data_IF_768221781930
#
_entry.id   IF_768221781930
#
_cell.length_a   1.000
_cell.length_b   1.000
_cell.length_c   1.000
_cell.angle_alpha   90.00
_cell.angle_beta   90.00
_cell.angle_gamma   90.00
#
_symmetry.space_group_name_H-M   'P 1'
#
loop_
_entity.id
_entity.type
_entity.pdbx_description
1 polymer ?
#
# COMPACT_ATOMS: atom_id res chain seq x y z
N UNK A 1 1.98 -24.95 -34.08
CA UNK A 1 1.07 -24.35 -33.00
C UNK A 1 2.50 -23.50 -32.21
N UNK A 2 2.32 -22.50 -31.95
CA UNK A 2 2.76 -21.06 -31.15
C UNK A 2 1.97 -21.43 -29.72
N UNK A 3 3.26 -21.97 -28.83
CA UNK A 3 2.47 -21.84 -27.47
C UNK A 3 1.51 -20.68 -27.07
N UNK A 4 0.37 -20.51 -27.03
CA UNK A 4 -0.58 -19.24 -26.13
C UNK A 4 0.32 -19.03 -25.11
N UNK A 5 0.44 -17.56 -25.10
CA UNK A 5 0.87 -17.07 -23.21
C UNK A 5 0.03 -17.33 -22.34
N UNK A 6 1.07 -18.05 -21.49
CA UNK A 6 0.35 -18.54 -20.45
C UNK A 6 -0.04 -17.22 -19.49
N UNK A 7 -1.14 -16.64 -19.58
CA UNK A 7 -1.87 -15.70 -18.93
C UNK A 7 -1.59 -16.00 -17.12
N UNK A 8 -0.47 -15.74 -16.40
CA UNK A 8 -0.66 -16.27 -14.92
C UNK A 8 -1.69 -15.30 -14.32
N UNK A 9 -2.61 -15.73 -13.64
CA UNK A 9 -3.35 -14.79 -13.36
C UNK A 9 -2.59 -13.81 -12.21
N UNK A 10 -3.38 -12.81 -12.13
CA UNK A 10 -2.67 -11.27 -11.73
C UNK A 10 -2.93 -11.98 -10.03
N UNK A 11 -1.64 -11.44 -9.48
CA UNK A 11 -1.84 -11.34 -8.01
C UNK A 11 -2.97 -10.39 -7.32
N UNK A 12 -3.02 -9.51 -8.07
CA UNK A 12 -4.72 -8.52 -7.02
C UNK A 12 -5.48 -7.89 -8.63
N UNK A 13 -6.18 -8.32 -8.57
CA UNK A 13 -7.74 -8.21 -9.17
C UNK A 13 -8.65 -7.40 -8.77
N UNK A 14 -8.64 -5.92 -8.95
CA UNK A 14 -10.17 -4.68 -8.64
C UNK A 14 -11.06 -5.18 -9.85
N UNK A 15 -12.31 -5.34 -9.58
CA UNK A 15 -13.19 -5.25 -10.85
C UNK A 15 -14.76 -4.28 -10.08
N UNK A 16 -14.69 -3.71 -10.93
CA UNK A 16 -16.03 -2.77 -10.93
C UNK A 16 -15.91 -1.85 -9.37
N UNK A 17 -14.84 -2.04 -9.09
CA UNK A 17 -15.11 -1.41 -7.28
C UNK A 17 -15.71 0.16 -6.84
N UNK A 18 -16.80 0.03 -6.19
CA UNK A 18 -17.47 1.14 -5.67
C UNK A 18 -17.58 1.62 -4.65
N UNK A 19 -17.53 2.20 -3.92
CA UNK A 19 -17.91 2.77 -2.61
C UNK A 19 -19.03 4.26 -2.55
N UNK A 20 -20.12 4.46 -1.55
CA UNK A 20 -20.57 5.14 -1.34
C UNK A 20 -20.96 5.16 0.27
N UNK A 21 -20.82 6.47 0.55
CA UNK A 21 -20.57 6.73 1.92
C UNK A 21 -21.89 7.36 2.11
N UNK A 22 -22.69 7.03 3.06
CA UNK A 22 -23.98 7.42 3.61
C UNK A 22 -24.13 8.45 4.65
N UNK A 23 -23.62 10.07 4.10
CA UNK A 23 -23.54 10.82 5.47
C UNK A 23 -24.88 11.11 5.94
N UNK A 24 -24.68 11.54 7.64
CA UNK A 24 -25.70 12.17 8.54
C UNK A 24 -27.06 13.28 7.73
N UNK A 25 -28.24 12.54 7.88
CA UNK A 25 -29.08 13.46 7.90
C UNK A 25 -28.83 15.08 8.03
N UNK A 26 -28.58 16.17 7.07
CA UNK A 26 -28.37 17.05 7.85
C UNK A 26 -30.00 17.76 8.16
N UNK A 27 -31.17 17.39 7.80
CA UNK A 27 -32.66 17.64 8.36
C UNK A 27 -33.35 16.43 8.72
N UNK A 28 -34.37 16.38 9.57
CA UNK A 28 -35.10 15.46 9.89
C UNK A 28 -35.83 14.88 9.02
N UNK A 29 -36.15 15.48 8.00
CA UNK A 29 -37.12 15.71 6.81
C UNK A 29 -36.24 16.23 5.55
N UNK A 30 -35.57 14.62 5.50
CA UNK A 30 -34.85 15.22 3.92
C UNK A 30 -33.86 13.82 2.98
N UNK A 31 -33.97 13.42 1.69
CA UNK A 31 -33.37 12.47 1.59
C UNK A 31 -31.50 12.36 1.78
N UNK A 32 -31.11 11.43 2.29
CA UNK A 32 -29.54 10.85 3.01
C UNK A 32 -28.42 11.55 1.96
N UNK A 33 -27.82 12.65 2.26
CA UNK A 33 -26.85 12.65 0.95
C UNK A 33 -25.89 11.70 1.39
N UNK A 34 -25.05 11.37 0.16
CA UNK A 34 -24.18 10.47 0.12
C UNK A 34 -22.99 11.25 -1.03
N UNK A 35 -22.03 10.64 -0.39
CA UNK A 35 -20.78 10.63 -1.11
C UNK A 35 -20.39 9.46 -1.73
N UNK A 36 -20.18 9.25 -3.37
CA UNK A 36 -19.28 9.03 -4.23
C UNK A 36 -17.78 8.70 -4.14
N UNK A 37 -17.07 7.99 -3.21
CA UNK A 37 -15.86 7.94 -3.48
C UNK A 37 -15.06 6.90 -4.17
N UNK A 38 -15.63 6.32 -4.73
CA UNK A 38 -15.11 5.18 -5.83
C UNK A 38 -16.26 4.64 -6.46
N UNK A 39 -16.11 4.66 -8.18
CA UNK A 39 -17.49 4.96 -8.94
C UNK A 39 -16.32 3.84 -10.43
N UNK A 40 -16.37 2.59 -10.15
CA UNK A 40 -16.51 1.44 -10.65
C UNK A 40 -14.82 1.59 -11.53
N UNK A 41 -14.17 0.99 -10.52
CA UNK A 41 -12.96 1.20 -10.29
C UNK A 41 -12.47 -0.22 -10.76
N UNK A 42 -11.33 -0.61 -11.92
CA UNK A 42 -11.13 -1.85 -12.21
C UNK A 42 -9.72 -1.39 -12.60
N UNK A 43 -8.53 -2.67 -12.23
CA UNK A 43 -7.27 -2.55 -12.47
C UNK A 43 -7.04 -4.26 -12.06
N UNK A 44 -5.50 -4.58 -11.74
CA UNK A 44 -4.92 -6.14 -11.72
C UNK A 44 -3.30 -5.14 -11.84
N UNK A 45 -3.01 -5.91 -10.76
CA UNK A 45 -1.44 -6.30 -10.15
C UNK A 45 -0.74 -7.58 -10.64
N UNK A 46 0.20 -7.84 -11.31
CA UNK A 46 0.77 -8.98 -11.41
C UNK A 46 1.88 -9.22 -10.52
N UNK A 47 2.18 -10.38 -10.31
CA UNK A 47 3.31 -10.47 -9.15
C UNK A 47 4.67 -10.37 -9.31
N UNK A 48 5.32 -9.58 -8.46
CA UNK A 48 6.79 -8.76 -8.58
C UNK A 48 6.60 -7.30 -9.54
N UNK A 49 5.81 -6.81 -9.57
CA UNK A 49 4.92 -5.33 -10.37
C UNK A 49 4.72 -4.30 -9.08
N UNK A 50 4.75 -3.12 -9.42
CA UNK A 50 4.43 -2.15 -9.02
C UNK A 50 3.56 -1.59 -10.04
N UNK A 51 2.32 -1.07 -8.98
CA UNK A 51 0.98 -0.02 -9.67
C UNK A 51 0.80 1.58 -8.79
N UNK A 52 0.89 2.27 -9.22
CA UNK A 52 0.85 3.80 -8.48
C UNK A 52 -0.14 4.38 -8.54
N UNK A 53 -1.32 4.73 -7.52
CA UNK A 53 -2.31 5.30 -7.74
C UNK A 53 -1.93 6.39 -7.45
N UNK A 54 -2.32 7.38 -8.47
CA UNK A 54 -1.93 9.32 -8.38
C UNK A 54 -3.35 9.94 -8.89
N UNK A 55 -3.72 11.08 -8.00
CA UNK A 55 -4.75 11.57 -8.49
C UNK A 55 -4.43 12.59 -7.12
N UNK A 56 -4.96 14.13 -6.77
CA UNK A 56 -5.25 14.88 -5.89
C UNK A 56 -5.97 14.78 -4.92
N UNK A 57 -5.82 15.18 -3.56
CA UNK A 57 -6.34 15.30 -2.31
C UNK A 57 -7.66 14.98 -2.48
N UNK A 58 -8.65 13.50 -1.83
CA UNK A 58 -9.86 13.60 -2.08
C UNK A 58 -10.57 12.77 -3.50
N UNK A 59 -9.12 12.98 -4.28
CA UNK A 59 -9.67 11.99 -5.33
C UNK A 59 -9.98 10.35 -5.08
N UNK A 60 -10.02 9.61 -4.00
CA UNK A 60 -10.57 8.52 -3.78
C UNK A 60 -9.06 7.10 -3.28
N UNK A 61 -8.16 7.77 -3.20
CA UNK A 61 -6.68 6.71 -3.30
C UNK A 61 -6.82 6.23 -2.21
N UNK A 62 -6.98 6.77 -0.62
CA UNK A 62 -6.51 6.20 0.20
C UNK A 62 -7.91 5.06 0.65
N UNK A 63 -9.35 5.61 -0.19
CA UNK A 63 -10.18 4.92 -0.34
C UNK A 63 -10.16 3.16 -0.56
N UNK A 64 -9.77 3.62 -1.86
CA UNK A 64 -9.35 2.17 -2.74
C UNK A 64 -8.22 1.49 -1.84
N UNK A 65 -7.29 1.68 -1.40
CA UNK A 65 -6.05 0.95 -0.81
C UNK A 65 -6.53 0.41 0.52
N UNK A 66 -7.57 1.15 1.46
CA UNK A 66 -8.19 0.30 2.22
C UNK A 66 -9.51 -0.58 1.82
N UNK A 67 -9.71 -0.39 0.76
CA UNK A 67 -10.38 -1.78 0.49
C UNK A 67 -10.14 -2.81 -0.40
N UNK A 68 -8.80 -2.61 -0.89
CA UNK A 68 -8.20 -3.47 -1.06
C UNK A 68 -7.35 -4.37 0.15
N UNK A 69 -7.23 -3.35 1.42
CA UNK A 69 -6.58 -4.63 2.17
C UNK A 69 -7.68 -4.80 3.07
N UNK A 70 -9.10 -4.84 3.05
CA UNK A 70 -10.12 -5.01 3.40
C UNK A 70 -10.46 -4.80 4.75
N UNK A 71 -9.82 -3.03 5.07
CA UNK A 71 -10.25 -2.73 5.85
C UNK A 71 -11.42 -1.43 6.02
N UNK A 72 -12.20 -1.38 4.90
CA UNK A 72 -13.76 -1.50 4.99
C UNK A 72 -14.28 -1.81 3.62
N UNK A 73 -15.52 -1.77 3.70
CA UNK A 73 -16.67 -2.65 2.29
C UNK A 73 -16.81 -2.55 1.30
N UNK A 74 -16.63 -2.65 0.42
CA UNK A 74 -17.42 -1.99 -0.82
C UNK A 74 -18.65 -1.88 -1.00
N UNK A 75 -19.32 -0.78 -1.97
CA UNK A 75 -21.05 -1.01 -2.07
C UNK A 75 -20.73 -2.13 -3.07
N UNK A 76 -20.16 -2.07 -4.10
CA UNK A 76 -19.80 -2.65 -5.07
C UNK A 76 -18.63 -3.16 -5.60
N UNK A 77 -18.80 -3.95 -6.24
CA UNK A 77 -17.72 -4.79 -7.10
C UNK A 77 -16.97 -5.67 -6.16
N UNK A 78 -15.44 -6.46 -6.41
CA UNK A 78 -14.78 -7.11 -6.24
C UNK A 78 -13.37 -6.91 -6.13
N UNK A 79 -12.81 -7.69 -4.77
CA UNK A 79 -11.29 -7.33 -5.04
C UNK A 79 -10.62 -8.51 -4.89
N UNK A 80 -10.15 -9.10 -5.88
CA UNK A 80 -9.28 -10.32 -5.59
C UNK A 80 -8.10 -10.28 -5.03
N UNK A 81 -7.72 -11.33 -3.67
CA UNK A 81 -5.96 -11.52 -3.76
C UNK A 81 -6.23 -12.99 -4.42
N UNK A 82 -4.96 -13.45 -5.19
CA UNK A 82 -4.35 -14.65 -5.62
C UNK A 82 -5.74 -15.37 -6.12
N UNK A 83 -6.94 -14.45 -6.97
CA UNK A 83 -7.74 -15.71 -7.25
C UNK A 83 -9.01 -15.74 -5.97
N UNK A 84 -8.94 -14.86 -4.51
CA UNK A 84 -9.87 -15.11 -4.06
C UNK A 84 -10.82 -13.87 -3.16
N UNK A 85 -11.72 -13.40 -3.44
CA UNK A 85 -12.31 -12.24 -3.22
C UNK A 85 -12.39 -12.32 -1.43
N UNK A 86 -11.68 -11.03 -1.22
CA UNK A 86 -10.92 -10.64 0.15
C UNK A 86 -12.28 -10.23 0.95
N UNK A 87 -13.19 -9.76 0.37
CA UNK A 87 -14.68 -9.11 1.01
C UNK A 87 -16.02 -10.31 1.54
N UNK A 88 -15.30 -11.69 0.72
CA UNK A 88 -16.72 -12.55 0.52
C UNK A 88 -15.62 -14.13 1.27
N UNK A 89 -14.77 -13.65 2.04
CA UNK A 89 -13.82 -14.65 2.58
C UNK A 89 -14.14 -14.38 3.97
N UNK A 90 -14.48 -15.92 4.62
CA UNK A 90 -14.12 -15.99 6.42
C UNK A 90 -13.43 -15.09 7.24
N UNK A 91 -13.62 -14.79 7.99
CA UNK A 91 -13.03 -14.33 9.09
C UNK A 91 -11.40 -15.31 9.26
N UNK A 92 -11.65 -16.39 8.77
CA UNK A 92 -10.41 -17.58 9.06
C UNK A 92 -9.85 -17.29 7.85
N UNK A 93 -10.31 -16.90 6.35
CA UNK A 93 -9.60 -17.02 5.25
C UNK A 93 -9.32 -16.13 5.19
N UNK A 94 -9.56 -14.70 5.51
CA UNK A 94 -8.80 -13.52 5.38
C UNK A 94 -7.99 -12.89 6.64
N UNK A 95 -8.01 -13.80 7.02
CA UNK A 95 -6.98 -13.51 8.50
C UNK A 95 -5.52 -14.19 7.80
N UNK A 96 -5.83 -15.95 7.24
CA UNK A 96 -5.29 -16.04 6.28
C UNK A 96 -3.91 -15.15 4.97
N UNK A 97 -5.09 -14.75 4.62
CA UNK A 97 -4.86 -13.76 2.79
C UNK A 97 -4.12 -12.95 3.60
N UNK A 98 -4.06 -12.24 4.87
CA UNK A 98 -3.66 -11.22 5.09
C UNK A 98 -2.13 -11.12 5.67
N UNK A 99 -1.49 -12.42 5.48
CA UNK A 99 -0.08 -13.07 5.32
C UNK A 99 0.28 -12.59 4.32
N UNK A 100 -0.14 -12.65 3.23
CA UNK A 100 0.24 -12.78 2.27
C UNK A 100 0.23 -10.89 1.63
N UNK A 101 -0.40 -10.22 2.03
CA UNK A 101 -0.45 -8.84 1.53
C UNK A 101 -0.61 -8.12 3.21
N UNK A 102 0.50 -6.95 2.96
CA UNK A 102 0.26 -6.34 3.99
C UNK A 102 0.61 -4.70 4.11
N UNK A 103 0.75 -3.26 4.85
CA UNK A 103 0.03 -2.32 4.78
C UNK A 103 0.92 -1.39 5.26
N UNK A 104 1.65 -0.38 4.93
CA UNK A 104 2.84 0.71 4.79
C UNK A 104 1.90 2.16 4.94
N UNK A 105 1.62 2.59 6.35
CA UNK A 105 0.71 3.99 6.05
C UNK A 105 1.53 4.89 6.23
N UNK A 106 0.97 6.18 5.95
CA UNK A 106 1.28 7.59 5.55
C UNK A 106 2.04 8.23 6.95
N UNK A 107 1.45 7.96 8.13
CA UNK A 107 2.23 8.33 9.15
C UNK A 107 2.78 7.80 10.46
N UNK A 108 4.00 7.48 10.28
CA UNK A 108 5.26 7.09 10.85
C UNK A 108 4.67 7.11 12.71
N UNK A 109 4.37 8.19 12.97
CA UNK A 109 4.30 8.42 14.18
C UNK A 109 3.05 7.46 14.39
N UNK A 110 1.98 7.83 13.76
CA UNK A 110 0.56 7.26 14.64
C UNK A 110 0.91 5.76 14.10
N UNK A 111 1.39 5.72 13.14
CA UNK A 111 1.34 3.67 12.93
C UNK A 111 1.57 2.97 13.79
N UNK A 112 3.14 3.24 14.64
CA UNK A 112 3.71 2.78 15.70
C UNK A 112 3.41 3.48 17.37
N UNK A 113 2.55 1.98 18.07
CA UNK A 113 2.31 2.26 18.84
C UNK A 113 3.25 2.90 20.20
N UNK A 114 3.73 4.28 20.30
CA UNK A 114 4.95 5.17 21.55
C UNK A 114 4.83 4.06 22.60
N UNK A 115 4.33 2.92 23.36
CA UNK A 115 3.63 2.50 24.36
C UNK A 115 4.70 0.91 24.26
N UNK A 116 4.43 0.45 23.05
CA UNK A 116 5.29 -0.84 22.72
C UNK A 116 6.90 -0.61 22.22
N UNK A 117 7.55 -2.04 22.69
CA UNK A 117 8.82 -2.02 22.20
C UNK A 117 8.69 -2.38 20.76
N UNK A 118 9.77 -2.03 19.73
CA UNK A 118 9.73 -2.16 18.29
C UNK A 118 9.76 -3.66 18.11
N UNK A 119 10.32 -4.24 19.12
CA UNK A 119 10.39 -6.14 19.11
C UNK A 119 8.77 -6.03 18.89
N UNK A 120 7.80 -5.91 19.33
CA UNK A 120 6.19 -5.94 20.44
C UNK A 120 5.14 -5.95 18.91
N UNK A 121 5.99 -4.22 18.17
CA UNK A 121 5.92 -4.30 16.95
C UNK A 121 5.56 -4.43 15.90
N UNK A 122 7.00 -5.06 15.23
CA UNK A 122 7.42 -5.64 14.48
C UNK A 122 6.84 -6.95 14.52
N UNK A 123 6.92 -7.51 15.54
CA UNK A 123 6.39 -9.18 15.67
C UNK A 123 4.61 -9.37 15.70
N UNK A 124 4.07 -8.15 15.71
CA UNK A 124 2.24 -8.37 16.18
C UNK A 124 1.60 -8.95 14.70
N UNK A 125 2.14 -8.40 13.65
CA UNK A 125 1.72 -9.92 12.35
C UNK A 125 1.26 -11.07 12.32
N UNK A 126 2.70 -11.22 12.72
CA UNK A 126 2.79 -13.04 13.40
C UNK A 126 2.23 -13.44 14.36
N UNK A 127 1.79 -12.57 15.16
CA UNK A 127 1.06 -13.01 16.18
C UNK A 127 -0.48 -12.84 16.38
N UNK A 128 -0.61 -11.86 15.49
CA UNK A 128 -2.22 -11.90 15.21
C UNK A 128 -2.39 -12.96 14.46
N UNK A 129 -1.62 -13.76 13.90
CA UNK A 129 -1.99 -14.14 12.44
C UNK A 129 -2.06 -16.18 13.29
N UNK A 130 -1.40 -16.25 14.72
CA UNK A 130 -0.57 -17.24 15.61
C UNK A 130 -2.61 -17.35 16.26
N UNK A 131 -2.69 -16.42 16.61
CA UNK A 131 -4.40 -16.35 17.22
C UNK A 131 -5.33 -17.10 17.17
N UNK A 132 -5.82 -18.08 17.98
CA UNK A 132 -7.35 -18.85 17.45
C UNK A 132 -8.26 -17.93 17.52
N UNK A 133 -9.27 -18.54 16.37
CA UNK A 133 -10.58 -17.58 16.13
C UNK A 133 -10.94 -17.00 17.55
N UNK A 134 -11.14 -18.21 18.36
CA UNK A 134 -11.78 -18.37 19.35
C UNK A 134 -11.21 -17.09 21.04
N UNK A 135 -10.11 -16.58 20.17
CA UNK A 135 -9.73 -15.58 21.16
C UNK A 135 -8.59 -15.88 22.39
N UNK A 136 -8.59 -17.64 22.92
CA UNK A 136 -8.52 -17.90 24.18
C UNK A 136 -7.20 -17.99 24.24
N UNK A 137 -6.12 -18.41 23.70
CA UNK A 137 -4.69 -18.70 23.64
C UNK A 137 -3.47 -17.47 23.73
N UNK A 138 -3.07 -16.69 24.47
CA UNK A 138 -1.67 -16.03 23.48
C UNK A 138 -0.89 -16.80 23.39
N UNK A 139 -0.19 -16.70 22.64
CA UNK A 139 1.69 -17.73 22.18
C UNK A 139 2.49 -17.15 23.47
N UNK A 140 1.82 -16.78 24.77
CA UNK A 140 2.63 -16.61 25.91
C UNK A 140 3.42 -17.30 26.30
N UNK A 141 4.21 -18.89 26.37
CA UNK A 141 4.52 -19.73 27.19
C UNK A 141 5.23 -20.53 26.70
N UNK A 142 5.89 -20.33 25.19
CA UNK A 142 7.18 -21.31 24.72
C UNK A 142 8.32 -20.87 24.63
N UNK A 143 9.12 -20.74 25.60
CA UNK A 143 10.52 -20.03 25.39
C UNK A 143 11.49 -20.24 24.03
N UNK A 144 10.78 -21.00 23.62
CA UNK A 144 11.14 -21.37 21.99
C UNK A 144 10.33 -20.69 21.05
N UNK A 145 9.37 -20.61 21.06
CA UNK A 145 8.52 -19.18 20.29
C UNK A 145 8.97 -18.29 20.46
N UNK A 146 9.68 -17.71 21.34
CA UNK A 146 9.62 -16.51 21.86
C UNK A 146 10.94 -15.59 21.33
N UNK A 147 12.19 -16.60 21.21
CA UNK A 147 13.96 -16.77 20.72
C UNK A 147 13.03 -16.72 19.48
N UNK A 148 12.58 -17.89 18.76
CA UNK A 148 12.18 -17.61 16.92
C UNK A 148 11.74 -16.69 16.60
N UNK A 149 10.81 -16.29 16.93
CA UNK A 149 10.32 -14.48 17.11
C UNK A 149 11.54 -13.42 17.05
N UNK A 150 11.94 -13.57 18.00
CA UNK A 150 13.08 -12.55 18.15
C UNK A 150 14.17 -12.92 17.01
N UNK A 151 14.52 -14.32 16.61
CA UNK A 151 15.47 -13.66 15.75
C UNK A 151 15.03 -13.14 14.27
N UNK A 152 13.52 -13.92 13.88
CA UNK A 152 12.77 -13.35 12.71
C UNK A 152 12.66 -11.75 12.86
N UNK A 153 12.07 -11.16 13.99
CA UNK A 153 12.52 -9.66 14.01
C UNK A 153 13.41 -9.10 13.84
N UNK A 154 14.59 -9.83 14.24
CA UNK A 154 16.45 -9.29 14.06
C UNK A 154 16.73 -9.00 12.81
N UNK A 155 16.06 -10.06 11.79
CA UNK A 155 16.53 -10.44 10.59
C UNK A 155 15.43 -9.54 9.74
N UNK A 156 14.12 -9.00 10.38
CA UNK A 156 13.43 -8.06 9.57
C UNK A 156 13.73 -6.51 9.85
N UNK A 157 14.33 -6.24 10.94
CA UNK A 157 15.06 -5.18 11.55
C UNK A 157 16.53 -4.94 10.49
N UNK A 158 17.24 -5.71 10.38
CA UNK A 158 18.99 -5.97 9.35
C UNK A 158 18.13 -5.82 8.33
N UNK A 159 17.19 -6.25 7.88
CA UNK A 159 16.87 -6.46 5.85
C UNK A 159 16.33 -4.56 5.72
N UNK A 160 15.92 -3.77 6.99
CA UNK A 160 15.90 -2.59 6.51
C UNK A 160 16.82 -1.86 7.28
N UNK A 161 18.14 -1.83 7.63
CA UNK A 161 18.87 -1.40 7.53
C UNK A 161 18.96 -0.71 9.47
N UNK A 162 18.53 -1.70 10.40
CA UNK A 162 18.36 -1.32 11.75
C UNK A 162 19.34 -2.14 12.37
N UNK A 163 19.50 -2.06 13.67
CA UNK A 163 20.56 -3.36 14.55
C UNK A 163 19.25 -4.22 15.23
N UNK A 164 19.97 -5.43 15.13
CA UNK A 164 19.29 -6.28 16.68
C UNK A 164 18.80 -5.45 18.24
N UNK A 165 19.69 -4.63 18.61
CA UNK A 165 19.45 -4.37 19.75
C UNK A 165 18.70 -3.10 19.86
N UNK A 166 17.92 -2.71 18.80
CA UNK A 166 17.05 -1.66 18.59
C UNK A 166 15.70 -2.09 18.54
N UNK A 167 15.57 -3.54 18.59
CA UNK A 167 14.39 -4.24 19.33
C UNK A 167 13.81 -3.84 20.44
N UNK A 168 14.92 -3.73 21.83
CA UNK A 168 14.34 -3.49 23.10
C UNK A 168 14.06 -2.10 23.18
N UNK A 169 13.98 -1.21 22.09
CA UNK A 169 13.83 0.58 22.21
C UNK A 169 12.30 0.93 22.33
N UNK A 170 12.23 1.76 22.13
CA UNK A 170 10.61 2.38 21.73
C UNK A 170 11.13 3.87 20.71
N UNK A 171 9.30 3.88 19.81
CA UNK A 171 9.73 4.24 19.25
C UNK A 171 10.06 5.85 18.96
N UNK A 172 9.66 5.83 20.38
CA UNK A 172 10.78 7.71 20.64
C UNK A 172 11.66 7.82 20.49
N UNK A 173 12.48 6.94 19.87
CA UNK A 173 14.09 6.98 20.04
C UNK A 173 14.58 6.99 19.22
N UNK A 174 13.56 7.16 18.19
CA UNK A 174 14.04 7.20 16.78
C UNK A 174 13.74 8.17 15.47
N UNK A 175 14.65 8.82 14.75
CA UNK A 175 14.09 9.10 13.83
C UNK A 175 12.88 9.11 13.06
N UNK A 176 11.75 10.04 12.17
CA UNK A 176 11.23 9.78 11.68
C UNK A 176 11.66 8.64 10.32
N UNK A 177 12.75 8.53 9.55
CA UNK A 177 12.96 7.62 8.61
C UNK A 177 13.11 6.42 9.25
N UNK A 178 14.03 6.38 10.65
CA UNK A 178 13.96 4.71 10.97
C UNK A 178 12.66 3.96 11.79
N UNK A 179 11.59 5.09 12.01
CA UNK A 179 9.84 5.37 12.65
C UNK A 179 9.87 4.38 11.14
N UNK A 180 9.68 4.91 10.04
CA UNK A 180 9.32 3.94 8.87
C UNK A 180 9.75 3.11 8.65
N UNK A 181 11.29 3.16 8.49
CA UNK A 181 11.87 1.62 8.63
C UNK A 181 11.57 0.48 9.36
N UNK A 182 11.31 0.60 10.37
CA UNK A 182 10.41 -0.11 11.20
C UNK A 182 9.10 -0.30 10.85
N UNK A 183 8.18 0.66 10.48
CA UNK A 183 6.63 0.07 9.61
C UNK A 183 7.42 -0.61 8.68
N UNK A 184 8.15 -0.24 7.45
CA UNK A 184 8.14 -1.49 6.65
C UNK A 184 8.66 -2.77 7.15
N UNK A 185 9.29 -2.74 7.92
CA UNK A 185 10.12 -4.14 9.11
C UNK A 185 8.59 -4.90 9.39
N UNK A 186 7.80 -4.36 10.14
CA UNK A 186 6.55 -4.92 10.65
C UNK A 186 5.61 -5.29 9.33
N UNK A 187 5.48 -4.94 8.14
CA UNK A 187 4.83 -4.85 6.86
C UNK A 187 5.92 -6.40 6.12
N UNK A 188 6.89 -6.39 6.54
CA UNK A 188 8.34 -7.69 5.99
C UNK A 188 7.92 -8.80 6.68
N UNK A 189 7.68 -8.62 8.00
CA UNK A 189 8.23 -9.84 9.13
C UNK A 189 7.38 -11.22 8.24
N UNK A 190 5.91 -11.27 8.03
CA UNK A 190 5.24 -12.03 6.96
C UNK A 190 5.94 -12.84 5.69
N UNK A 191 6.32 -12.01 5.15
CA UNK A 191 7.14 -12.35 4.35
C UNK A 191 6.10 -12.14 3.24
N UNK A 192 5.14 -10.80 2.98
CA UNK A 192 4.02 -10.68 1.76
C UNK A 192 4.34 -11.03 0.63
N UNK A 193 3.69 -11.07 -0.19
CA UNK A 193 3.78 -10.98 -1.85
C UNK A 193 3.34 -9.50 -2.28
N UNK A 194 2.73 -8.67 -1.77
CA UNK A 194 1.83 -7.58 -1.97
C UNK A 194 2.38 -7.10 -0.57
N UNK A 195 3.06 -5.58 -0.75
CA UNK A 195 2.67 -4.13 -0.03
C UNK A 195 2.18 -2.99 -0.38
N UNK A 196 0.64 -2.77 0.26
CA UNK A 196 -0.08 -1.41 -0.41
C UNK A 196 1.05 -0.10 0.66
N UNK A 197 1.05 0.96 0.01
CA UNK A 197 1.85 1.82 0.57
C UNK A 197 0.99 2.81 0.56
N UNK A 198 0.44 3.16 1.65
CA UNK A 198 -0.16 5.03 1.72
C UNK A 198 0.53 5.52 2.07
N UNK A 199 0.84 6.81 0.81
CA UNK A 199 2.06 8.13 0.85
C UNK A 199 3.27 7.46 1.94
N UNK A 200 4.04 6.50 1.70
CA UNK A 200 5.30 5.57 2.80
C UNK A 200 6.56 6.79 2.74
N UNK A 201 6.69 7.93 1.96
CA UNK A 201 7.83 8.68 2.09
C UNK A 201 6.95 10.41 2.70
N UNK A 202 5.65 11.08 2.56
CA UNK A 202 5.21 12.11 2.20
C UNK A 202 5.21 13.20 3.74
N UNK A 203 6.37 12.20 4.72
CA UNK A 203 5.89 12.41 6.36
C UNK A 203 7.51 13.04 6.32
N UNK A 204 8.12 12.97 5.35
CA UNK A 204 9.89 12.68 5.43
C UNK A 204 10.62 13.73 4.72
N UNK A 205 11.70 14.50 5.09
CA UNK A 205 13.03 14.87 4.50
C UNK A 205 13.17 14.40 3.16
N UNK A 206 13.28 15.12 2.14
CA UNK A 206 13.54 14.43 0.86
C UNK A 206 14.69 13.50 1.20
N UNK A 207 15.93 13.72 1.58
CA UNK A 207 17.18 12.91 1.88
C UNK A 207 16.94 11.52 2.00
N UNK A 208 16.24 11.80 3.46
CA UNK A 208 15.22 10.31 3.86
C UNK A 208 14.45 9.83 3.31
N UNK A 209 13.81 10.36 2.23
CA UNK A 209 12.96 9.60 1.41
C UNK A 209 13.03 9.21 0.08
N UNK A 210 14.61 9.44 -0.44
CA UNK A 210 15.33 8.94 -1.31
C UNK A 210 15.77 7.40 -0.69
N UNK A 211 16.12 7.77 0.87
CA UNK A 211 16.80 6.55 1.08
C UNK A 211 15.98 4.92 1.77
N UNK A 212 14.36 5.69 2.03
CA UNK A 212 13.30 4.99 2.02
C UNK A 212 13.00 4.01 0.29
N UNK A 213 13.07 4.66 -0.14
CA UNK A 213 12.71 4.40 -1.57
C UNK A 213 13.58 3.44 -2.27
N UNK A 214 14.34 3.86 -2.04
CA UNK A 214 15.73 2.96 -2.55
C UNK A 214 15.62 1.61 -1.66
N UNK A 215 15.40 1.74 -0.39
CA UNK A 215 15.01 0.21 0.37
C UNK A 215 14.04 -0.40 -0.23
N UNK A 216 12.91 0.29 -0.38
CA UNK A 216 11.86 0.07 -0.86
C UNK A 216 12.15 -1.27 -2.26
N UNK A 217 12.48 -0.38 -2.99
CA UNK A 217 13.17 -1.12 -4.51
C UNK A 217 13.97 -2.35 -4.08
N UNK A 218 14.85 -1.74 -3.32
CA UNK A 218 16.25 -2.95 -2.92
C UNK A 218 15.25 -4.65 -2.58
N UNK A 219 14.16 -4.04 -1.71
CA UNK A 219 13.35 -5.14 -0.98
C UNK A 219 12.30 -6.08 -2.15
N UNK A 220 12.03 -4.70 -3.16
CA UNK A 220 11.08 -5.66 -3.94
C UNK A 220 12.40 -6.94 -5.26
N UNK A 221 13.11 -6.34 -5.25
CA UNK A 221 14.09 -6.84 -6.19
C UNK A 221 14.93 -8.47 -5.23
N UNK A 222 14.94 -8.33 -4.17
CA UNK A 222 15.29 -9.11 -3.48
C UNK A 222 14.21 -10.14 -3.04
N UNK A 223 13.12 -9.64 -3.18
CA UNK A 223 11.85 -10.67 -2.03
C UNK A 223 10.78 -11.01 -3.43
N UNK A 224 10.95 -10.38 -4.71
CA UNK A 224 9.61 -10.44 -5.57
C UNK A 224 8.93 -9.99 -5.07
N UNK A 225 8.83 -8.76 -4.21
CA UNK A 225 7.66 -8.08 -3.55
C UNK A 225 6.87 -7.41 -5.12
N UNK A 226 5.40 -7.16 -4.72
CA UNK A 226 4.73 -6.65 -5.34
C UNK A 226 4.14 -5.17 -4.44
N UNK A 227 4.47 -3.94 -5.30
CA UNK A 227 3.73 -2.73 -4.48
C UNK A 227 2.10 -2.20 -4.74
N UNK A 228 1.52 -2.13 -4.24
CA UNK A 228 0.47 -0.85 -4.76
C UNK A 228 0.62 0.48 -3.71
N UNK A 229 1.25 1.51 -4.99
CA UNK A 229 2.21 2.25 -3.67
C UNK A 229 0.78 3.48 -4.16
N UNK A 230 0.24 4.52 -3.13
CA UNK A 230 -0.77 5.78 -3.03
C UNK A 230 0.22 6.41 -3.25
N UNK A 231 0.46 7.70 -3.83
CA UNK A 231 1.22 8.85 -3.93
C UNK A 231 0.63 10.01 -4.26
N UNK A 232 0.88 10.97 -4.08
CA UNK A 232 0.67 12.51 -4.71
C UNK A 232 1.62 12.94 -5.42
N UNK A 233 3.11 12.36 -4.56
CA UNK A 233 4.03 12.90 -5.71
C UNK A 233 4.27 11.96 -6.82
N UNK A 234 4.23 12.17 -7.58
CA UNK A 234 4.79 11.88 -9.18
C UNK A 234 5.81 10.66 -9.81
N UNK A 235 6.72 12.27 -9.33
CA UNK A 235 8.27 11.68 -9.46
C UNK A 235 8.82 10.22 -8.73
N UNK A 236 8.17 10.26 -7.37
CA UNK A 236 7.89 8.95 -6.76
C UNK A 236 7.34 7.91 -7.18
N UNK A 237 6.17 8.28 -7.82
CA UNK A 237 5.49 7.25 -8.69
C UNK A 237 6.36 6.89 -10.12
N UNK A 238 6.75 7.29 -10.64
CA UNK A 238 7.61 7.66 -11.60
C UNK A 238 9.06 6.60 -11.38
N UNK A 239 9.25 7.07 -10.20
CA UNK A 239 10.39 6.20 -9.88
C UNK A 239 10.68 4.66 -9.65
N UNK A 240 9.42 4.24 -8.81
CA UNK A 240 9.44 3.24 -8.24
C UNK A 240 7.86 2.26 -9.16
N UNK A 241 6.96 2.62 -9.88
CA UNK A 241 6.43 2.12 -11.06
C UNK A 241 6.31 1.69 -12.26
N UNK A 242 6.13 0.29 -12.09
CA UNK A 242 5.78 -0.38 -13.64
C UNK A 242 4.57 0.18 -14.25
N UNK A 243 3.47 0.37 -13.60
CA UNK A 243 2.55 0.87 -14.03
C UNK A 243 1.57 2.07 -13.07
N UNK A 244 0.90 2.83 -13.64
CA UNK A 244 0.26 3.95 -13.02
C UNK A 244 -1.51 3.78 -13.26
N UNK A 245 -2.15 4.44 -12.68
CA UNK A 245 -3.42 4.67 -12.60
C UNK A 245 -3.98 5.82 -11.64
N UNK A 246 -4.59 6.61 -12.88
CA UNK A 246 -4.77 8.31 -12.55
C UNK A 246 -6.04 8.02 -11.75
N UNK A 247 -6.34 8.65 -10.53
CA UNK A 247 -7.97 8.80 -9.81
C UNK A 247 -7.97 9.87 -9.91
N UNK A 248 -9.15 10.62 -10.75
CA UNK A 248 -10.09 12.01 -10.68
C UNK A 248 -11.46 11.35 -9.76
N UNK A 249 -11.92 12.22 -8.80
CA UNK A 249 -13.09 12.24 -8.39
C UNK A 249 -14.10 10.65 -8.02
N UNK A 250 -13.08 9.82 -7.64
CA UNK A 250 -13.29 8.05 -7.64
C UNK A 250 -13.59 7.52 -8.68
N UNK A 251 -13.26 8.01 -10.31
CA UNK A 251 -13.20 7.07 -11.58
C UNK A 251 -11.35 6.78 -11.94
N UNK A 252 -10.92 5.98 -12.63
CA UNK A 252 -10.02 5.59 -13.13
C UNK A 252 -10.11 6.81 -14.59
N UNK A 253 -9.64 7.95 -14.97
CA UNK A 253 -9.13 8.48 -15.52
C UNK A 253 -8.08 8.37 -17.01
N UNK A 254 -6.69 7.32 -16.51
CA UNK A 254 -6.16 6.91 -17.69
C UNK A 254 -5.46 5.77 -16.45
N UNK A 255 -4.80 5.34 -17.57
CA UNK A 255 -3.86 3.82 -16.97
C UNK A 255 -3.18 3.25 -17.72
N UNK A 256 -1.96 2.71 -17.47
CA UNK A 256 -0.57 2.48 -18.27
C UNK A 256 0.31 2.24 -17.82
N UNK A 257 1.82 1.76 -18.86
CA UNK A 257 2.72 2.10 -17.93
C UNK A 257 2.82 3.42 -17.58
N UNK A 258 3.87 3.18 -16.69
CA UNK A 258 4.47 4.53 -16.41
C UNK A 258 5.64 5.32 -17.16
N UNK A 259 6.11 4.65 -17.65
CA UNK A 259 6.81 5.68 -19.29
C UNK A 259 5.72 6.32 -20.34
N UNK A 260 4.58 5.26 -20.21
CA UNK A 260 3.83 5.95 -21.21
C UNK A 260 3.16 7.19 -20.86
N UNK A 261 2.87 6.98 -18.99
CA UNK A 261 1.75 8.22 -19.02
C UNK A 261 2.49 9.25 -18.48
N UNK A 262 3.97 9.28 -17.76
CA UNK A 262 4.40 10.17 -18.05
C UNK A 262 5.05 11.06 -19.46
N UNK A 263 5.13 10.35 -20.23
CA UNK A 263 5.99 10.83 -21.49
C UNK A 263 4.41 11.32 -22.07
N UNK A 264 3.87 10.62 -22.30
CA UNK A 264 2.50 10.94 -23.48
C UNK A 264 0.85 10.46 -22.95
N UNK A 265 0.86 11.50 -21.91
CA UNK A 265 -0.93 11.44 -21.39
C UNK A 265 -1.51 11.63 -21.94
N UNK A 266 -2.48 10.82 -22.13
CA UNK A 266 -3.69 11.50 -23.02
C UNK A 266 -4.82 12.54 -22.42
N UNK A 267 -4.71 11.95 -21.21
CA UNK A 267 -6.42 12.62 -20.24
C UNK A 267 -5.21 14.28 -19.90
N UNK A 268 -6.81 15.28 -20.04
CA UNK A 268 -6.02 16.51 -20.11
C UNK A 268 -5.76 16.52 -18.56
N UNK A 269 -6.37 16.03 -17.06
CA UNK A 269 -6.12 16.04 -16.10
C UNK A 269 -4.74 15.15 -15.44
N UNK A 270 -4.55 14.34 -16.13
CA UNK A 270 -3.33 13.70 -16.14
C UNK A 270 -2.13 14.49 -16.84
N UNK A 271 -2.17 15.59 -18.11
CA UNK A 271 -1.08 16.36 -18.00
C UNK A 271 -0.97 17.30 -17.06
N UNK A 272 -2.23 17.94 -16.49
CA UNK A 272 -2.24 19.00 -15.86
C UNK A 272 -1.22 18.55 -14.46
N UNK A 273 -1.92 17.53 -14.04
CA UNK A 273 -1.25 16.50 -12.27
C UNK A 273 0.85 16.16 -12.85
N UNK A 274 1.09 16.28 -14.27
CA UNK A 274 2.33 16.07 -13.99
C UNK A 274 3.01 17.39 -14.55
N UNK A 275 2.11 18.45 -15.08
CA UNK A 275 2.64 20.00 -15.29
C UNK A 275 3.01 20.65 -13.86
N UNK A 276 2.66 19.94 -12.74
CA UNK A 276 2.62 20.63 -11.88
C UNK A 276 3.69 19.56 -11.29
N UNK A 277 4.64 19.18 -11.60
CA UNK A 277 6.02 18.73 -11.18
C UNK A 277 6.91 19.10 -11.34
N UNK A 278 7.70 19.86 -10.63
CA UNK A 278 8.86 20.77 -10.45
C UNK A 278 10.11 20.22 -11.82
N UNK A 279 10.75 20.89 -12.77
CA UNK A 279 11.37 20.68 -13.65
C UNK A 279 10.77 19.96 -14.99
N UNK A 280 9.71 19.45 -14.82
CA UNK A 280 8.78 19.05 -16.00
C UNK A 280 7.92 20.25 -16.99
N UNK A 281 7.60 21.29 -16.35
CA UNK A 281 7.06 22.08 -16.81
C UNK A 281 7.53 23.07 -18.31
N UNK A 282 8.94 22.57 -18.51
CA UNK A 282 9.96 23.52 -19.86
C UNK A 282 10.09 22.25 -20.58
N UNK A 283 10.16 21.16 -20.32
CA UNK A 283 9.83 20.35 -21.39
C UNK A 283 8.49 20.10 -22.25
N UNK A 284 7.81 20.38 -21.35
CA UNK A 284 6.53 20.10 -22.16
C UNK A 284 6.15 21.61 -23.26
N UNK A 285 6.74 22.46 -22.77
CA UNK A 285 6.91 24.08 -23.89
C UNK A 285 7.22 23.75 -24.77
N UNK A 286 8.07 23.13 -24.65
CA UNK A 286 9.01 22.78 -26.14
C UNK A 286 8.52 21.95 -26.87
N UNK A 287 7.54 20.89 -26.57
CA UNK A 287 6.98 20.29 -27.32
C UNK A 287 5.85 20.73 -28.32
N UNK A 288 5.36 21.76 -27.46
CA UNK A 288 3.92 22.22 -27.98
C UNK A 288 4.42 23.02 -29.00
N UNK A 289 5.73 23.66 -29.22
CA UNK A 289 6.23 23.99 -30.12
C UNK A 289 6.88 23.87 -31.55
N UNK A 290 6.97 22.22 -31.17
CA UNK A 290 7.44 21.71 -32.75
C UNK A 290 5.94 21.02 -33.53
#
# INVERSE_FOLDING_TARGET
MKPQPSITPPLLDVRQLGRRFVMPRSAMWGPANSLQALSDVSFSLQAGKSLGIVGESGSGKSTLARLVMALDQPTEGQVLFNGVDVHQASTSQLRRLRSGFQMVFQDPYGSLDPRQKVFSIVTEPIQTLARPADGRTPLRDRAGDRSELRDRAAQALSEVGLRTADLDKYPHEFSGGQRQRIAIARALITRPALIVADEPVSALDVSVQAQVLNLMMDLQDRYGLSYLLVSHDLAVVNLMCDDVLVLQSGQVVEQGPAAQIFQHAEHPYTRMLISAVPGKRDALLEQEKT
#
